data_IF_336742091227
#
_entry.id   IF_336742091227
#
_cell.length_a   1.000
_cell.length_b   1.000
_cell.length_c   1.000
_cell.angle_alpha   90.00
_cell.angle_beta   90.00
_cell.angle_gamma   90.00
#
_symmetry.space_group_name_H-M   'P 1'
#
loop_
_entity.id
_entity.type
_entity.pdbx_description
1 polymer ?
#
# COMPACT_ATOMS: atom_id res chain seq x y z
N UNK A 1 -7.19 -16.95 -13.73
CA UNK A 1 -7.27 -15.51 -14.10
C UNK A 1 -5.79 -14.86 -13.26
N UNK A 2 -4.79 -14.56 -14.39
CA UNK A 2 -3.81 -13.60 -13.57
C UNK A 2 -4.19 -12.71 -13.02
N UNK A 3 -4.14 -12.80 -11.21
CA UNK A 3 -4.17 -11.17 -11.02
C UNK A 3 -3.41 -9.55 -11.64
N UNK A 4 -3.97 -8.89 -12.67
CA UNK A 4 -3.57 -7.99 -12.98
C UNK A 4 -2.20 -6.86 -12.17
N UNK A 5 -1.36 -6.45 -12.36
CA UNK A 5 -0.51 -5.79 -11.15
C UNK A 5 -1.34 -4.57 -11.24
N UNK A 6 -1.46 -4.07 -10.00
CA UNK A 6 -1.99 -2.68 -9.48
C UNK A 6 -0.76 -1.76 -10.16
N UNK A 7 -1.12 -0.97 -10.82
CA UNK A 7 -0.50 0.35 -11.67
C UNK A 7 -0.65 1.11 -11.00
N UNK A 8 -0.45 1.92 -9.89
CA UNK A 8 -1.25 3.03 -9.59
C UNK A 8 -0.43 4.12 -10.85
N UNK A 9 -1.41 4.65 -11.10
CA UNK A 9 -1.14 5.89 -12.46
C UNK A 9 -1.42 7.13 -11.54
N UNK A 10 -0.03 7.74 -11.52
CA UNK A 10 0.26 9.14 -11.18
C UNK A 10 -1.05 10.13 -11.57
N UNK A 11 -2.19 10.15 -10.46
CA UNK A 11 -3.05 11.19 -10.40
C UNK A 11 -3.01 12.25 -10.81
N UNK A 12 -3.02 13.78 -11.59
CA UNK A 12 -2.44 14.91 -11.12
C UNK A 12 -3.73 15.58 -10.07
N UNK A 13 -4.91 15.23 -9.90
CA UNK A 13 -5.79 15.19 -8.70
C UNK A 13 -5.23 14.84 -7.57
N UNK A 14 -4.66 13.77 -7.72
CA UNK A 14 -4.40 12.54 -6.31
C UNK A 14 -2.97 13.78 -5.50
N UNK A 15 -2.34 14.42 -6.24
CA UNK A 15 -0.81 14.83 -6.12
C UNK A 15 -1.27 16.19 -6.03
N UNK A 16 -2.92 17.21 -6.65
CA UNK A 16 -2.78 18.26 -6.22
C UNK A 16 -3.54 18.09 -4.36
N UNK A 17 -4.27 16.97 -4.36
CA UNK A 17 -4.89 16.57 -2.87
C UNK A 17 -4.37 16.46 -2.25
N UNK A 18 -3.00 15.74 -2.45
CA UNK A 18 -2.05 15.28 -1.31
C UNK A 18 -0.81 16.17 -0.67
N UNK A 19 -1.22 17.37 -0.84
CA UNK A 19 -0.99 18.48 -0.27
C UNK A 19 -1.96 19.61 0.94
N UNK A 20 -3.40 19.17 0.45
CA UNK A 20 -4.03 18.98 1.54
C UNK A 20 -4.53 18.17 2.45
N UNK A 21 -4.32 17.41 2.41
CA UNK A 21 -4.46 15.91 3.19
C UNK A 21 -4.26 16.42 4.43
N UNK A 22 -3.23 16.99 5.38
CA UNK A 22 -2.79 17.16 6.65
C UNK A 22 -4.39 18.73 7.63
N UNK A 23 -4.44 19.25 6.00
CA UNK A 23 -5.78 20.35 7.13
C UNK A 23 -7.26 19.52 6.46
N UNK A 24 -7.43 18.88 5.61
CA UNK A 24 -8.94 18.33 5.65
C UNK A 24 -9.56 18.30 6.68
N UNK A 25 -10.04 19.22 7.26
CA UNK A 25 -10.91 19.32 8.93
C UNK A 25 -10.63 20.41 9.78
N UNK A 26 -9.59 21.18 9.24
CA UNK A 26 -9.40 22.50 10.37
C UNK A 26 -10.27 23.54 9.52
N UNK A 27 -10.62 24.19 10.29
CA UNK A 27 -11.51 25.87 9.85
C UNK A 27 -10.77 26.67 9.07
N UNK A 28 -9.47 26.16 9.50
CA UNK A 28 -8.49 27.80 8.91
C UNK A 28 -7.60 26.77 7.82
N UNK A 29 -7.72 26.15 6.95
CA UNK A 29 -7.16 26.28 5.63
C UNK A 29 -6.33 27.47 5.01
N UNK A 30 -5.08 27.05 5.37
CA UNK A 30 -4.33 28.73 4.54
C UNK A 30 -4.61 29.03 3.31
N UNK A 31 -5.10 30.11 3.35
CA UNK A 31 -5.26 30.73 2.11
C UNK A 31 -4.02 30.55 1.06
N UNK A 32 -2.95 31.06 0.99
CA UNK A 32 -1.86 30.56 -0.08
C UNK A 32 -2.14 28.49 -0.09
N UNK A 33 -2.52 27.58 0.61
CA UNK A 33 -2.82 26.54 0.44
C UNK A 33 -3.98 26.39 -0.41
N UNK A 34 -5.11 26.92 0.00
CA UNK A 34 -6.41 27.36 -1.13
C UNK A 34 -6.17 27.31 -2.00
N UNK A 35 -5.09 28.67 -2.63
CA UNK A 35 -5.03 28.80 -3.45
C UNK A 35 -4.44 28.06 -4.49
N UNK A 36 -3.12 27.44 -4.15
CA UNK A 36 -1.97 26.70 -4.42
C UNK A 36 -2.68 25.08 -4.99
N UNK A 37 -3.39 24.70 -4.38
CA UNK A 37 -4.83 23.55 -4.53
C UNK A 37 -5.87 24.36 -5.78
N UNK A 38 -6.24 24.98 -5.61
CA UNK A 38 -7.16 25.44 -6.78
C UNK A 38 -6.28 25.32 -8.06
N UNK A 39 -4.81 26.03 -8.12
CA UNK A 39 -4.29 26.34 -8.92
C UNK A 39 -3.90 25.06 -10.15
N UNK A 40 -3.67 24.19 -8.81
CA UNK A 40 -3.17 22.60 -9.70
C UNK A 40 -4.47 21.58 -9.60
N UNK A 41 -5.79 22.48 -9.23
CA UNK A 41 -6.52 21.59 -9.81
C UNK A 41 -6.83 21.89 -11.28
N UNK A 42 -7.28 23.05 -11.42
CA UNK A 42 -7.27 23.36 -12.50
C UNK A 42 -6.00 23.49 -13.43
N UNK A 43 -5.15 23.00 -13.37
CA UNK A 43 -4.26 22.87 -13.89
C UNK A 43 -4.70 21.12 -14.88
N UNK A 44 -4.30 19.89 -13.41
CA UNK A 44 -5.37 18.79 -14.07
C UNK A 44 -6.22 18.47 -14.66
N UNK A 45 -7.08 19.73 -14.98
CA UNK A 45 -8.62 19.85 -15.69
C UNK A 45 -8.00 20.26 -16.59
N UNK A 46 -7.50 20.78 -17.13
CA UNK A 46 -6.85 21.82 -18.20
C UNK A 46 -5.81 20.52 -18.92
N UNK A 47 -5.23 20.24 -18.27
CA UNK A 47 -4.22 19.54 -18.70
C UNK A 47 -5.11 17.71 -19.62
N UNK A 48 -6.58 17.22 -18.48
CA UNK A 48 -7.13 16.24 -18.92
C UNK A 48 -8.07 16.31 -20.16
N UNK A 49 -8.48 17.60 -20.30
CA UNK A 49 -9.00 18.28 -21.55
C UNK A 49 -8.13 17.88 -23.12
N UNK A 50 -6.56 17.96 -22.90
CA UNK A 50 -6.02 17.69 -24.10
C UNK A 50 -6.14 18.66 -25.04
N UNK A 51 -7.01 19.76 -25.16
CA UNK A 51 -7.70 20.53 -26.41
C UNK A 51 -6.41 22.12 -25.77
N UNK A 52 -6.27 22.07 -25.00
CA UNK A 52 -5.70 23.39 -24.07
C UNK A 52 -4.55 23.55 -23.27
N UNK A 53 -3.73 23.85 -23.87
CA UNK A 53 -2.76 24.37 -23.29
C UNK A 53 -2.32 25.03 -21.99
N UNK A 54 -1.80 24.70 -21.10
CA UNK A 54 -1.20 25.15 -19.70
C UNK A 54 -0.63 26.60 -20.08
N UNK A 55 -0.73 28.04 -19.16
CA UNK A 55 -0.57 28.90 -19.54
C UNK A 55 1.11 28.66 -18.84
N UNK A 56 1.97 29.60 -19.42
CA UNK A 56 3.59 29.63 -19.45
C UNK A 56 3.81 29.74 -18.02
N UNK A 57 2.84 31.11 -17.43
CA UNK A 57 2.92 31.38 -16.24
C UNK A 57 2.46 30.85 -15.00
N UNK A 58 1.74 29.20 -15.53
CA UNK A 58 1.32 28.44 -14.35
C UNK A 58 2.75 27.21 -14.88
N UNK A 59 3.71 27.24 -15.28
CA UNK A 59 4.61 26.25 -15.83
C UNK A 59 4.85 25.05 -14.15
N UNK A 60 5.13 26.20 -13.23
CA UNK A 60 5.42 25.55 -12.09
C UNK A 60 4.86 24.50 -11.35
N UNK A 61 3.19 24.56 -11.86
CA UNK A 61 2.31 23.94 -11.21
C UNK A 61 1.94 22.40 -12.17
N UNK A 62 2.62 22.38 -13.05
CA UNK A 62 2.72 20.71 -13.92
C UNK A 62 2.55 19.91 -13.59
N UNK A 63 3.07 19.10 -14.58
CA UNK A 63 2.50 17.43 -13.99
C UNK A 63 4.23 17.12 -13.81
N UNK A 64 5.20 17.82 -14.33
CA UNK A 64 6.67 17.62 -14.00
C UNK A 64 7.00 18.37 -12.37
N UNK A 65 6.51 19.48 -12.71
CA UNK A 65 7.20 19.80 -11.14
C UNK A 65 6.21 19.78 -9.70
N UNK A 66 5.24 18.69 -9.86
CA UNK A 66 4.39 18.37 -9.10
C UNK A 66 5.10 16.96 -7.64
N UNK A 67 6.21 17.17 -8.45
CA UNK A 67 7.00 15.94 -7.60
C UNK A 67 8.68 16.64 -7.55
N UNK A 68 9.06 17.52 -7.58
CA UNK A 68 10.10 18.77 -7.00
C UNK A 68 9.16 19.41 -6.09
N UNK A 69 9.88 19.74 -4.48
CA UNK A 69 9.42 20.79 -3.58
C UNK A 69 10.01 21.54 -3.61
N UNK A 70 9.79 22.60 -4.47
CA UNK A 70 10.17 24.03 -5.15
C UNK A 70 8.89 25.21 -4.94
N UNK A 71 8.26 25.61 -3.41
CA UNK A 71 7.79 26.07 -3.47
C UNK A 71 7.52 27.76 -4.64
N UNK A 72 6.83 27.25 -5.66
CA UNK A 72 6.83 29.00 -6.36
C UNK A 72 6.64 30.11 -5.86
N UNK A 73 7.75 31.16 -5.71
CA UNK A 73 7.58 32.55 -4.98
C UNK A 73 5.76 33.18 -5.27
N UNK A 74 6.16 33.99 -4.37
CA UNK A 74 4.47 34.94 -4.03
C UNK A 74 4.14 35.25 -5.44
N UNK A 75 4.91 35.89 -5.90
CA UNK A 75 4.65 36.79 -7.49
C UNK A 75 4.30 35.44 -8.33
N UNK A 76 4.43 34.28 -8.25
CA UNK A 76 4.84 33.50 -9.50
C UNK A 76 3.20 32.95 -9.36
N UNK A 77 2.58 32.91 -8.07
CA UNK A 77 0.90 32.45 -7.77
C UNK A 77 0.04 33.76 -8.30
N UNK A 78 0.41 34.45 -8.28
CA UNK A 78 -0.28 36.06 -8.84
C UNK A 78 -0.52 35.92 -9.98
N UNK A 79 0.63 35.84 -10.57
CA UNK A 79 1.02 35.89 -12.39
C UNK A 79 0.37 34.28 -13.02
N UNK A 80 0.14 33.35 -12.20
CA UNK A 80 -0.53 32.50 -12.59
C UNK A 80 -1.82 32.00 -12.43
N UNK A 81 -2.42 33.16 -11.42
CA UNK A 81 -4.10 33.70 -11.22
C UNK A 81 -4.37 34.63 -12.58
N UNK A 82 -3.69 35.30 -12.87
CA UNK A 82 -3.86 36.42 -13.54
C UNK A 82 -3.98 35.86 -14.98
N UNK A 83 -2.89 35.02 -15.25
CA UNK A 83 -2.96 33.85 -16.40
C UNK A 83 -4.41 33.23 -17.19
N UNK A 84 -4.85 33.11 -15.52
CA UNK A 84 -6.68 32.06 -15.89
C UNK A 84 -7.20 32.71 -15.77
N UNK A 85 -7.24 34.53 -15.04
CA UNK A 85 -8.48 35.52 -15.52
C UNK A 85 -8.47 36.31 -17.11
N UNK A 86 -7.35 35.40 -18.25
CA UNK A 86 -7.14 35.87 -19.54
C UNK A 86 -8.31 34.70 -20.16
N UNK A 87 -9.18 33.59 -19.66
CA UNK A 87 -9.92 32.83 -20.07
C UNK A 87 -11.25 32.40 -19.02
N UNK A 88 -12.27 32.98 -19.64
CA UNK A 88 -13.47 32.71 -18.77
C UNK A 88 -13.47 30.69 -18.60
N UNK A 89 -12.69 30.18 -19.26
CA UNK A 89 -13.00 28.41 -19.19
C UNK A 89 -12.36 28.58 -17.67
N UNK A 90 -10.91 28.89 -17.60
CA UNK A 90 -9.81 28.42 -16.99
C UNK A 90 -10.28 29.93 -15.91
N UNK A 91 -11.03 30.40 -15.79
CA UNK A 91 -11.30 31.35 -14.92
C UNK A 91 -12.92 30.40 -13.45
N UNK A 92 -12.97 29.96 -14.72
CA UNK A 92 -14.35 29.24 -13.94
C UNK A 92 -13.99 28.13 -13.14
N UNK A 93 -13.03 27.54 -13.73
CA UNK A 93 -12.87 26.45 -13.21
C UNK A 93 -11.92 26.46 -11.84
N UNK A 94 -11.29 27.39 -12.16
CA UNK A 94 -10.16 27.67 -11.06
C UNK A 94 -11.17 28.63 -9.52
N UNK A 95 -12.36 29.66 -10.20
CA UNK A 95 -13.04 29.98 -8.97
C UNK A 95 -13.58 29.13 -8.41
N UNK A 96 -14.35 28.05 -8.68
CA UNK A 96 -14.83 26.72 -8.88
C UNK A 96 -14.03 26.21 -7.46
N UNK A 97 -12.83 25.49 -7.92
CA UNK A 97 -12.21 25.47 -6.79
C UNK A 97 -11.86 26.11 -5.75
N UNK A 98 -11.18 27.38 -5.83
CA UNK A 98 -11.18 28.10 -4.51
C UNK A 98 -12.49 28.22 -3.98
N UNK A 99 -13.30 27.90 -4.34
CA UNK A 99 -14.77 27.95 -3.54
C UNK A 99 -15.07 26.69 -2.30
N UNK A 100 -14.85 25.20 -3.70
CA UNK A 100 -15.10 24.35 -3.10
C UNK A 100 -14.28 23.69 -2.63
N UNK A 101 -12.79 24.40 -2.20
CA UNK A 101 -11.75 23.81 -1.21
C UNK A 101 -11.64 24.00 -0.10
N UNK A 102 -12.08 24.95 0.28
CA UNK A 102 -13.17 25.65 1.69
C UNK A 102 -13.79 25.23 2.25
N UNK A 103 -15.29 24.78 1.41
CA UNK A 103 -16.37 24.05 1.74
C UNK A 103 -15.95 22.49 1.65
N UNK A 104 -15.17 21.95 2.92
CA UNK A 104 -14.57 20.75 3.24
C UNK A 104 -15.43 19.46 2.50
N UNK A 105 -16.57 19.74 2.22
CA UNK A 105 -16.77 18.20 0.74
C UNK A 105 -15.92 17.75 0.34
N UNK A 106 -15.24 18.74 -0.42
CA UNK A 106 -14.34 18.13 -1.90
C UNK A 106 -12.82 17.56 -0.93
N UNK A 107 -12.44 18.30 -0.04
CA UNK A 107 -11.24 17.76 0.59
C UNK A 107 -11.91 16.25 1.69
N UNK A 108 -12.69 16.52 1.97
CA UNK A 108 -13.14 15.16 2.94
C UNK A 108 -12.90 13.93 1.40
N UNK A 109 -14.03 13.93 0.32
CA UNK A 109 -14.02 13.02 -0.82
C UNK A 109 -12.91 12.62 -0.93
N UNK A 110 -11.88 13.99 -1.77
CA UNK A 110 -10.82 13.08 -2.05
C UNK A 110 -9.76 12.52 -1.26
N UNK A 111 -9.88 13.13 0.13
CA UNK A 111 -9.12 12.22 1.26
C UNK A 111 -9.62 10.66 1.50
N UNK A 112 -10.83 10.83 1.28
CA UNK A 112 -11.51 9.24 1.46
C UNK A 112 -10.76 8.40 -1.00
N UNK A 113 -10.52 9.15 -1.23
CA UNK A 113 -10.56 8.39 -2.32
C UNK A 113 -8.58 8.21 -1.99
N UNK A 114 -8.42 9.05 -2.03
CA UNK A 114 -6.57 8.67 -1.54
C UNK A 114 -6.39 7.53 -0.31
N UNK A 115 -7.26 7.63 0.44
CA UNK A 115 -6.91 6.68 1.85
C UNK A 115 -7.63 5.26 1.18
N UNK A 116 -8.40 4.97 0.25
CA UNK A 116 -8.97 4.25 -0.38
C UNK A 116 -8.28 3.85 -1.04
N UNK A 117 -7.45 4.32 -2.45
CA UNK A 117 -6.29 3.67 -2.87
C UNK A 117 -4.69 3.36 -2.16
N UNK A 118 -4.16 4.01 -1.11
CA UNK A 118 -3.29 3.41 0.08
C UNK A 118 -3.29 2.42 0.06
N UNK A 119 -4.86 2.08 0.67
CA UNK A 119 -5.26 0.90 1.78
C UNK A 119 -4.82 -0.44 0.64
N UNK A 120 -5.59 0.09 -1.20
CA UNK A 120 -6.16 -1.10 -1.89
C UNK A 120 -3.91 -1.63 -2.36
N UNK A 121 -3.13 -0.63 -2.06
CA UNK A 121 -1.50 -1.04 -2.79
C UNK A 121 -1.01 -1.37 -1.86
N UNK A 122 -1.64 -1.26 -0.18
CA UNK A 122 -1.35 -1.70 0.84
C UNK A 122 -1.42 -3.38 0.99
N UNK A 123 -2.64 -3.28 0.87
CA UNK A 123 -3.05 -4.92 0.99
C UNK A 123 -2.60 -5.38 -0.20
N UNK A 124 -2.33 -4.79 -2.01
CA UNK A 124 -1.60 -5.41 -2.75
C UNK A 124 -0.42 -6.04 -2.54
N UNK A 125 0.30 -5.80 -1.85
CA UNK A 125 1.92 -5.54 -1.60
C UNK A 125 1.57 -6.94 -0.30
N UNK A 126 1.00 -6.79 0.73
CA UNK A 126 0.92 -7.55 1.37
C UNK A 126 0.60 -8.90 0.99
N UNK A 127 -0.32 -9.32 -0.03
CA UNK A 127 -0.88 -9.96 -0.37
C UNK A 127 0.37 -10.70 -1.39
N UNK A 128 1.22 -9.80 -2.35
CA UNK A 128 2.32 -10.40 -2.98
C UNK A 128 3.20 -11.21 -1.90
N UNK A 129 3.33 -10.29 -0.96
CA UNK A 129 4.38 -11.20 0.29
C UNK A 129 3.80 -12.34 0.52
N UNK A 130 2.53 -12.25 1.10
CA UNK A 130 1.93 -13.66 1.43
C UNK A 130 2.10 -14.94 1.00
N UNK A 131 1.34 -14.58 -0.85
CA UNK A 131 2.04 -15.70 -1.45
C UNK A 131 3.41 -16.19 -1.68
N UNK A 132 4.63 -15.29 -1.35
CA UNK A 132 6.14 -15.49 -1.56
C UNK A 132 6.13 -16.32 -0.56
N UNK A 133 5.15 -15.87 0.63
CA UNK A 133 5.69 -16.73 1.98
C UNK A 133 5.11 -18.27 1.76
N UNK A 134 4.08 -18.28 1.37
CA UNK A 134 3.26 -19.50 1.16
C UNK A 134 3.61 -20.39 0.56
N UNK A 135 4.17 -19.83 -0.55
CA UNK A 135 4.99 -20.59 -1.69
C UNK A 135 6.55 -21.00 -1.16
N UNK A 136 7.17 -20.43 -0.17
CA UNK A 136 8.75 -20.74 0.62
C UNK A 136 7.89 -22.14 1.51
N UNK A 137 7.02 -21.75 2.43
CA UNK A 137 6.71 -22.76 3.64
C UNK A 137 6.04 -24.15 3.03
N UNK A 138 5.27 -24.20 1.67
CA UNK A 138 5.11 -25.30 0.65
C UNK A 138 6.33 -25.94 0.61
N UNK A 139 7.49 -25.21 0.05
CA UNK A 139 8.68 -25.89 -0.94
C UNK A 139 9.11 -26.60 0.44
N UNK A 140 9.57 -25.44 1.67
CA UNK A 140 10.22 -26.33 2.36
C UNK A 140 9.37 -27.85 3.45
N UNK A 141 8.30 -27.79 3.25
CA UNK A 141 7.33 -28.64 3.93
C UNK A 141 8.05 -29.79 2.93
N UNK A 142 7.44 -29.65 1.89
CA UNK A 142 8.12 -30.59 0.59
C UNK A 142 8.94 -31.51 1.16
N UNK A 143 10.35 -30.71 0.83
CA UNK A 143 12.00 -30.68 1.48
C UNK A 143 12.47 -31.83 2.54
N UNK A 144 11.23 -31.28 3.45
CA UNK A 144 11.30 -32.10 4.92
C UNK A 144 10.55 -33.38 4.59
N UNK A 145 9.59 -33.47 4.07
CA UNK A 145 8.47 -34.67 3.67
C UNK A 145 9.54 -35.50 2.83
N UNK A 146 10.08 -35.15 1.95
CA UNK A 146 11.15 -36.04 0.66
C UNK A 146 12.31 -36.26 2.34
N UNK A 147 12.88 -35.18 2.83
CA UNK A 147 13.78 -35.84 3.50
C UNK A 147 13.74 -36.87 4.83
N UNK A 148 12.40 -37.29 5.13
CA UNK A 148 11.87 -38.31 5.92
C UNK A 148 11.61 -39.05 5.01
N UNK A 149 10.78 -39.28 4.02
CA UNK A 149 10.69 -40.51 3.32
C UNK A 149 11.73 -40.78 3.03
N UNK A 150 12.75 -40.26 2.46
CA UNK A 150 14.20 -41.18 2.47
C UNK A 150 14.69 -41.88 3.86
N UNK A 151 14.72 -41.28 4.83
CA UNK A 151 15.08 -41.86 5.90
C UNK A 151 13.88 -43.19 5.84
N UNK A 152 12.95 -42.84 6.28
CA UNK A 152 11.83 -44.66 6.21
C UNK A 152 12.41 -45.26 5.49
N UNK A 153 12.62 -45.27 3.97
CA UNK A 153 13.48 -46.23 3.12
C UNK A 153 14.09 -46.91 3.54
N UNK A 154 15.32 -45.69 3.96
CA UNK A 154 16.99 -46.45 3.96
C UNK A 154 16.57 -47.27 5.87
N UNK A 155 16.15 -47.10 6.41
CA UNK A 155 15.72 -47.52 7.73
C UNK A 155 15.26 -49.04 7.34
N UNK A 156 14.03 -49.08 6.30
CA UNK A 156 12.72 -50.11 5.94
C UNK A 156 14.47 -51.09 5.37
N UNK A 157 15.55 -50.77 4.39
CA UNK A 157 16.36 -51.52 3.84
C UNK A 157 17.40 -51.86 4.58
N UNK A 158 17.73 -50.96 5.49
CA UNK A 158 19.10 -51.13 6.72
C UNK A 158 18.48 -52.31 7.99
N UNK A 159 17.16 -51.86 8.35
CA UNK A 159 16.56 -52.54 9.51
C UNK A 159 15.31 -53.58 9.25
N UNK A 160 15.18 -54.72 7.97
CA UNK A 160 14.39 -54.78 7.69
C UNK A 160 13.13 -55.80 8.71
N UNK A 161 14.06 -56.18 10.21
CA UNK A 161 13.33 -56.37 11.30
C UNK A 161 12.83 -56.20 12.16
N UNK A 162 12.38 -54.63 12.65
CA UNK A 162 11.99 -53.62 13.23
C UNK A 162 10.73 -52.92 12.67
N UNK A 163 10.12 -53.10 11.48
CA UNK A 163 8.97 -53.03 11.18
C UNK A 163 8.00 -53.83 10.53
N UNK A 164 8.23 -55.22 11.47
CA UNK A 164 6.93 -55.98 11.36
C UNK A 164 6.50 -55.84 12.69
N UNK A 165 5.28 -55.14 12.82
CA UNK A 165 4.53 -55.27 13.63
C UNK A 165 3.23 -54.20 14.12
N UNK A 166 2.40 -54.40 13.74
CA UNK A 166 1.29 -53.02 13.61
C UNK A 166 0.98 -52.93 15.43
N UNK A 167 1.40 -54.20 16.04
CA UNK A 167 0.89 -53.66 17.78
C UNK A 167 1.50 -53.19 18.25
N UNK A 168 2.52 -53.41 17.65
CA UNK A 168 3.59 -52.35 18.69
C UNK A 168 4.02 -51.18 18.63
N UNK A 169 3.28 -50.68 17.54
CA UNK A 169 3.11 -49.16 17.72
C UNK A 169 2.50 -48.38 18.86
N UNK A 170 1.40 -48.74 19.17
CA UNK A 170 0.72 -48.38 20.26
C UNK A 170 1.63 -48.07 21.56
N UNK A 171 2.17 -49.31 21.73
CA UNK A 171 2.89 -49.69 23.23
C UNK A 171 4.28 -48.61 23.33
N UNK A 172 4.98 -48.74 22.42
CA UNK A 172 6.10 -47.61 22.04
C UNK A 172 5.68 -46.26 21.97
N UNK A 173 4.47 -45.53 21.12
CA UNK A 173 4.73 -44.27 21.32
C UNK A 173 3.84 -44.03 22.48
N UNK A 174 3.50 -45.24 23.00
CA UNK A 174 2.67 -44.46 24.24
C UNK A 174 3.78 -44.58 25.74
N UNK A 175 5.15 -45.22 25.52
CA UNK A 175 6.06 -45.11 26.37
C UNK A 175 6.74 -44.47 26.13
N UNK A 176 7.20 -44.05 25.06
CA UNK A 176 8.02 -42.53 24.27
C UNK A 176 7.30 -41.67 25.13
N UNK A 177 6.17 -41.25 24.83
CA UNK A 177 5.12 -40.09 25.28
C UNK A 177 4.72 -40.00 26.68
N UNK A 178 4.91 -41.15 27.73
CA UNK A 178 4.95 -41.23 28.80
C UNK A 178 6.46 -40.49 29.97
N UNK A 179 7.56 -41.07 29.04
CA UNK A 179 8.67 -40.59 29.44
C UNK A 179 9.12 -39.15 29.68
N UNK A 180 8.68 -38.85 27.89
CA UNK A 180 8.75 -37.36 27.63
C UNK A 180 7.92 -36.21 28.16
N UNK A 181 6.87 -37.24 28.80
CA UNK A 181 5.45 -36.14 29.86
C UNK A 181 6.22 -36.36 31.39
N UNK A 182 6.97 -37.13 32.06
CA UNK A 182 7.79 -37.23 33.07
C UNK A 182 8.71 -36.71 33.61
N UNK A 183 9.99 -36.78 31.97
CA UNK A 183 10.92 -35.46 32.14
C UNK A 183 10.24 -34.37 32.48
N UNK A 184 9.57 -33.87 31.61
CA UNK A 184 9.57 -32.24 31.55
C UNK A 184 8.29 -31.72 32.66
N UNK A 185 7.82 -33.05 33.62
CA UNK A 185 7.42 -32.33 34.81
C UNK A 185 7.94 -32.57 35.98
N UNK A 186 9.46 -33.29 35.56
CA UNK A 186 10.48 -33.18 36.86
C UNK A 186 11.28 -32.23 36.48
N UNK A 187 11.03 -31.66 34.73
CA UNK A 187 12.05 -30.30 34.81
C UNK A 187 11.47 -28.88 35.16
N UNK A 188 9.94 -29.31 34.77
CA UNK A 188 9.13 -28.01 35.80
C UNK A 188 9.10 -27.47 37.06
N UNK A 189 9.14 -28.94 37.91
CA UNK A 189 9.71 -28.94 39.56
C UNK A 189 10.75 -28.62 40.04
N UNK A 190 11.79 -28.78 39.06
CA UNK A 190 13.36 -27.92 39.56
C UNK A 190 13.48 -26.57 39.53
N UNK A 191 12.17 -25.82 38.86
CA UNK A 191 12.60 -24.20 38.05
C UNK A 191 11.69 -23.56 39.09
N UNK A 192 11.12 -24.42 39.49
CA UNK A 192 10.77 -23.25 41.50
C UNK A 192 11.27 -23.78 42.73
#
# INVERSE_FOLDING_TARGET
>A
EALQPYSPKPDCFKTAVSKLRRQCGDLEISEQLRIEAAIMMTICEITTAKHYSVPLECAAYGRESMHEVTIPDGQTKSDCVDAFSRSAQFWSSYSGYLREVRESQLCYAFRRWHDTDTAKEIYHNITREKISFIRYLSKKEKATEQHLSELVVHSKVNYPSLIRDPEIDATLSSRIYKRLSREWRKSARSNN
#
